data_IF_168479011250
#
_entry.id   IF_168479011250
#
_cell.length_a   1.000
_cell.length_b   1.000
_cell.length_c   1.000
_cell.angle_alpha   90.00
_cell.angle_beta   90.00
_cell.angle_gamma   90.00
#
_symmetry.space_group_name_H-M   'P 1'
#
loop_
_entity.id
_entity.type
_entity.pdbx_description
1 polymer ?
#
# COMPACT_ATOMS: atom_id res chain seq x y z
N UNK A 1 -12.88 1.38 20.82
CA UNK A 1 -11.54 2.43 21.91
C UNK A 1 -11.11 3.66 20.53
N UNK A 2 -12.14 5.13 20.98
CA UNK A 2 -11.94 6.19 20.09
C UNK A 2 -10.61 6.68 20.42
N UNK A 3 -9.68 6.36 19.32
CA UNK A 3 -8.19 7.24 19.19
C UNK A 3 -8.71 8.82 19.20
N UNK A 4 -8.51 9.21 20.19
CA UNK A 4 -8.63 10.94 20.10
C UNK A 4 -7.30 11.39 19.16
N UNK A 5 -7.29 12.11 17.90
CA UNK A 5 -6.79 12.87 16.91
C UNK A 5 -5.39 13.54 18.06
N UNK A 6 -4.16 13.51 18.16
CA UNK A 6 -3.90 14.21 19.07
C UNK A 6 -3.16 15.34 17.84
N UNK A 7 -3.57 16.59 18.41
CA UNK A 7 -3.11 17.94 17.40
C UNK A 7 -1.66 17.82 17.38
N UNK A 8 -1.37 17.85 15.89
CA UNK A 8 0.13 17.83 15.31
C UNK A 8 0.32 19.27 16.39
N UNK A 9 1.97 19.18 16.77
CA UNK A 9 2.09 20.53 17.51
C UNK A 9 3.16 21.43 16.39
N UNK A 10 2.97 22.94 16.16
CA UNK A 10 3.58 23.75 15.57
C UNK A 10 5.03 23.32 15.75
N UNK A 11 6.22 23.42 16.75
CA UNK A 11 7.19 23.22 17.04
C UNK A 11 7.41 21.68 17.78
N UNK A 12 8.75 20.70 18.08
CA UNK A 12 8.75 19.99 18.84
C UNK A 12 10.04 20.60 19.83
N UNK A 13 10.55 19.79 20.81
CA UNK A 13 11.45 20.28 21.63
C UNK A 13 12.18 18.85 21.37
N UNK A 14 14.14 19.32 20.70
CA UNK A 14 15.17 18.59 20.25
C UNK A 14 15.87 18.78 21.26
N UNK A 15 17.21 17.73 21.52
CA UNK A 15 18.24 17.48 22.49
C UNK A 15 19.20 17.22 21.74
N UNK A 16 20.40 18.18 21.55
CA UNK A 16 21.37 18.56 21.11
C UNK A 16 22.21 17.26 21.75
N UNK A 17 22.76 16.79 20.75
CA UNK A 17 23.75 15.16 20.94
C UNK A 17 25.35 15.64 21.12
N UNK A 18 25.69 16.76 21.21
CA UNK A 18 26.64 17.46 21.05
C UNK A 18 26.99 18.44 21.22
N UNK A 19 28.22 19.61 21.69
CA UNK A 19 28.15 21.40 21.41
C UNK A 19 28.02 21.24 19.98
N UNK A 20 27.37 21.84 19.04
CA UNK A 20 27.30 21.84 17.57
C UNK A 20 27.29 23.31 17.49
N UNK A 21 27.94 23.69 16.57
CA UNK A 21 28.32 25.30 15.94
C UNK A 21 26.77 25.50 15.24
N UNK A 22 26.39 27.29 15.00
CA UNK A 22 25.14 27.64 14.08
C UNK A 22 25.33 26.92 13.04
N UNK A 23 23.95 26.52 12.20
CA UNK A 23 23.81 26.03 11.27
C UNK A 23 24.21 24.70 10.80
N UNK A 24 24.61 24.36 12.01
CA UNK A 24 24.78 22.40 11.62
C UNK A 24 24.09 21.87 11.59
N UNK A 25 24.05 20.89 11.35
CA UNK A 25 22.60 19.61 11.20
C UNK A 25 22.91 18.46 11.78
N UNK A 26 21.90 17.91 12.15
CA UNK A 26 21.55 16.42 12.97
C UNK A 26 20.71 15.68 12.81
N UNK A 27 20.60 14.26 12.72
CA UNK A 27 19.36 13.86 12.36
C UNK A 27 18.43 13.50 14.10
N UNK A 28 17.51 13.41 14.46
CA UNK A 28 16.68 13.70 15.30
C UNK A 28 15.46 13.13 15.56
N UNK A 29 15.18 12.10 16.48
CA UNK A 29 13.86 11.75 16.39
C UNK A 29 12.89 11.93 17.30
N UNK A 30 11.95 12.33 16.93
CA UNK A 30 10.46 12.78 18.24
C UNK A 30 8.83 12.10 17.74
N UNK A 31 8.81 11.60 18.40
CA UNK A 31 7.44 10.70 18.03
C UNK A 31 7.86 9.75 17.10
N UNK A 32 8.81 9.04 17.35
CA UNK A 32 9.48 7.88 16.20
C UNK A 32 9.36 8.33 14.77
N UNK A 33 9.48 9.18 14.53
CA UNK A 33 9.93 10.51 13.04
C UNK A 33 10.90 11.16 13.03
N UNK A 34 12.10 9.80 12.21
CA UNK A 34 13.36 10.75 12.05
C UNK A 34 13.54 12.32 11.33
N UNK A 35 14.13 13.30 11.41
CA UNK A 35 14.00 14.05 10.62
C UNK A 35 15.63 14.73 10.53
N UNK A 36 16.21 15.46 10.03
CA UNK A 36 16.81 16.52 9.79
C UNK A 36 16.96 18.09 10.54
N UNK A 37 17.62 18.20 11.54
CA UNK A 37 17.41 19.45 12.59
C UNK A 37 18.87 20.22 11.99
N UNK A 38 18.27 21.89 11.64
CA UNK A 38 18.95 22.84 11.78
C UNK A 38 19.34 23.28 13.25
N UNK A 39 20.82 24.04 12.98
CA UNK A 39 21.15 24.44 14.52
C UNK A 39 20.79 25.90 14.84
N UNK A 40 19.98 26.50 15.74
CA UNK A 40 20.32 28.31 15.10
C UNK A 40 21.51 28.85 14.99
N UNK A 41 21.46 29.52 14.88
CA UNK A 41 22.33 30.65 14.60
C UNK A 41 23.05 31.05 16.02
N UNK A 42 22.93 31.23 16.94
CA UNK A 42 23.53 30.71 18.73
C UNK A 42 24.07 29.71 18.68
N UNK A 43 24.53 28.64 17.92
CA UNK A 43 25.22 27.19 18.12
C UNK A 43 24.10 26.59 18.92
N UNK A 44 24.70 25.27 19.84
CA UNK A 44 23.89 24.54 20.87
C UNK A 44 24.79 23.83 21.13
N UNK A 45 24.66 24.05 23.10
CA UNK A 45 25.64 22.76 23.92
C UNK A 45 25.16 21.56 23.88
N UNK A 46 25.88 20.91 24.38
CA UNK A 46 25.68 19.74 24.17
C UNK A 46 24.42 19.16 25.63
N UNK A 47 23.02 18.68 25.16
CA UNK A 47 22.07 18.12 26.34
C UNK A 47 20.96 19.60 26.29
N UNK A 48 21.55 20.32 25.37
CA UNK A 48 20.63 21.66 25.35
C UNK A 48 19.31 21.41 24.91
N UNK A 49 18.18 22.06 25.37
CA UNK A 49 17.06 21.20 24.62
C UNK A 49 16.45 22.99 23.84
N UNK A 50 16.51 22.56 22.21
CA UNK A 50 15.57 23.61 22.00
C UNK A 50 14.57 23.50 21.05
N UNK A 51 14.04 24.79 20.45
CA UNK A 51 12.61 24.56 19.76
C UNK A 51 12.70 24.30 18.07
N UNK A 52 12.07 23.55 17.82
CA UNK A 52 12.20 23.50 16.17
C UNK A 52 11.00 23.02 15.47
N UNK A 53 10.78 24.11 14.19
CA UNK A 53 9.40 23.19 13.85
C UNK A 53 9.33 21.59 13.61
N UNK A 54 7.84 21.38 13.66
CA UNK A 54 7.55 20.38 13.55
C UNK A 54 7.50 19.73 12.13
N UNK A 55 8.24 18.75 11.63
CA UNK A 55 8.69 18.24 10.76
C UNK A 55 7.11 17.83 9.84
N UNK A 56 6.77 19.24 9.09
CA UNK A 56 6.07 18.89 8.37
C UNK A 56 5.99 17.88 7.18
N UNK A 57 5.58 17.00 6.42
CA UNK A 57 5.99 16.29 5.42
C UNK A 57 7.39 15.44 6.16
N UNK A 58 7.77 15.20 7.02
CA UNK A 58 8.50 13.73 7.31
C UNK A 58 7.05 12.38 7.48
N UNK A 59 7.17 12.22 6.83
CA UNK A 59 6.38 10.72 7.23
C UNK A 59 5.93 10.24 8.38
N UNK A 60 4.80 10.59 9.41
CA UNK A 60 4.94 9.96 10.49
C UNK A 60 5.14 8.41 10.00
N UNK A 61 5.82 7.65 10.26
CA UNK A 61 5.54 5.99 9.82
C UNK A 61 4.46 5.59 10.30
N UNK A 62 3.05 5.15 9.56
CA UNK A 62 2.12 4.91 9.75
C UNK A 62 2.35 3.32 9.93
N UNK A 63 1.62 3.32 11.25
CA UNK A 63 2.02 2.01 11.71
C UNK A 63 0.84 1.43 11.49
N UNK A 64 0.98 0.28 10.55
CA UNK A 64 -0.57 -0.52 10.60
C UNK A 64 -0.65 -1.14 11.60
N UNK A 65 -1.68 -1.53 12.11
CA UNK A 65 -2.04 -3.11 13.34
C UNK A 65 -1.41 -4.30 13.24
N UNK A 66 -0.70 -4.36 13.95
CA UNK A 66 -0.09 -6.05 14.01
C UNK A 66 -1.17 -6.83 14.67
N UNK A 67 -1.24 -8.56 14.34
CA UNK A 67 -2.08 -9.02 14.79
C UNK A 67 -2.87 -9.38 14.06
N UNK A 68 -3.93 -8.45 13.44
CA UNK A 68 -5.48 -8.42 13.05
C UNK A 68 -5.44 -7.57 11.73
N UNK A 69 -6.22 -7.93 10.91
CA UNK A 69 -6.75 -7.01 9.76
C UNK A 69 -7.42 -5.56 10.29
N UNK A 70 -6.92 -4.44 9.87
CA UNK A 70 -7.44 -3.20 10.22
C UNK A 70 -9.07 -3.48 10.25
N UNK A 71 -9.77 -3.82 9.29
CA UNK A 71 -11.15 -3.82 8.86
C UNK A 71 -11.51 -5.66 8.29
N UNK A 72 -12.58 -5.36 8.77
CA UNK A 72 -13.31 -6.74 8.64
C UNK A 72 -12.91 -7.34 7.27
N UNK A 73 -13.23 -8.60 6.59
CA UNK A 73 -13.31 -8.48 5.18
C UNK A 73 -14.82 -8.23 4.58
N UNK A 74 -15.69 -8.43 4.78
CA UNK A 74 -17.16 -7.67 4.82
C UNK A 74 -17.19 -6.19 4.88
N UNK A 75 -16.50 -5.45 5.86
CA UNK A 75 -16.67 -4.32 6.18
C UNK A 75 -15.67 -3.54 4.89
N UNK A 76 -16.39 -3.43 3.79
CA UNK A 76 -15.99 -3.01 2.41
C UNK A 76 -17.65 -2.17 1.98
N UNK A 77 -18.32 -2.06 3.00
CA UNK A 77 -19.33 -1.08 2.58
C UNK A 77 -18.87 -0.08 3.83
N UNK A 78 -18.43 -0.10 4.67
CA UNK A 78 -18.11 0.73 5.59
C UNK A 78 -17.37 2.04 5.02
N UNK A 79 -16.60 1.73 4.57
CA UNK A 79 -15.77 2.83 3.54
C UNK A 79 -16.84 3.31 2.27
N UNK A 80 -16.47 4.61 2.31
CA UNK A 80 -17.70 5.18 1.13
C UNK A 80 -17.32 4.72 -0.58
N UNK A 81 -18.38 4.87 -1.33
CA UNK A 81 -18.75 4.19 -2.32
C UNK A 81 -17.00 4.31 -3.67
N UNK A 82 -16.05 4.92 -3.23
CA UNK A 82 -15.10 5.35 -4.20
C UNK A 82 -13.96 3.83 -3.78
N UNK A 83 -13.78 3.37 -2.77
CA UNK A 83 -13.15 1.95 -2.70
C UNK A 83 -13.43 0.79 -3.14
N UNK A 84 -15.22 0.61 -3.22
CA UNK A 84 -15.84 -0.53 -3.40
C UNK A 84 -16.06 -0.41 -4.92
N UNK A 85 -16.38 1.14 -5.60
CA UNK A 85 -16.34 0.50 -6.64
C UNK A 85 -15.09 0.04 -7.78
N UNK A 86 -13.64 1.27 -7.22
CA UNK A 86 -12.81 0.87 -7.60
C UNK A 86 -12.02 -0.86 -7.14
N UNK A 87 -12.52 -1.44 -6.11
CA UNK A 87 -12.32 -2.80 -5.64
C UNK A 87 -13.02 -3.62 -6.51
N UNK A 88 -14.47 -3.12 -7.42
CA UNK A 88 -15.15 -3.93 -8.15
C UNK A 88 -15.06 -3.60 -9.70
N UNK A 89 -14.44 -2.70 -10.40
CA UNK A 89 -14.40 -1.80 -11.77
C UNK A 89 -12.58 -2.38 -11.71
N UNK A 90 -11.91 -1.60 -10.71
CA UNK A 90 -10.44 -1.76 -10.94
C UNK A 90 -9.48 -2.53 -9.78
N UNK A 91 -10.21 -3.64 -9.49
CA UNK A 91 -9.32 -4.46 -8.82
C UNK A 91 -7.77 -4.81 -8.60
N UNK A 92 -7.42 -4.94 -9.94
CA UNK A 92 -5.95 -5.44 -10.20
C UNK A 92 -5.37 -3.70 -10.24
N UNK A 93 -5.74 -2.35 -10.22
CA UNK A 93 -5.39 -1.31 -9.99
C UNK A 93 -4.37 -1.12 -8.58
N UNK A 94 -6.19 -1.54 -7.87
CA UNK A 94 -5.65 -1.31 -6.31
C UNK A 94 -4.72 -2.29 -5.91
N UNK A 95 -5.00 -3.24 -5.90
CA UNK A 95 -3.72 -4.50 -5.59
C UNK A 95 -2.43 -4.42 -6.11
N UNK A 96 -2.06 -3.64 -7.48
CA UNK A 96 -1.00 -2.94 -7.70
C UNK A 96 -0.13 -1.57 -6.87
N UNK A 97 -1.23 -0.78 -6.56
CA UNK A 97 -1.00 0.06 -5.64
C UNK A 97 -0.26 -0.55 -4.12
N UNK A 98 -1.08 -1.63 -3.30
CA UNK A 98 -0.80 -2.59 -2.19
C UNK A 98 0.49 -2.87 -2.44
N UNK A 99 0.59 -3.87 -3.71
CA UNK A 99 1.87 -3.98 -3.93
C UNK A 99 3.00 -3.29 -4.09
N UNK A 100 3.15 -1.90 -4.18
CA UNK A 100 3.85 -0.54 -4.07
C UNK A 100 4.33 -0.72 -3.21
N UNK A 101 3.10 0.03 -2.46
CA UNK A 101 3.45 0.10 -1.04
C UNK A 101 4.25 -0.56 -0.19
N UNK A 102 4.18 -2.12 -0.47
CA UNK A 102 4.51 -2.87 0.64
C UNK A 102 5.74 -3.09 -0.16
N UNK A 103 6.22 -2.64 -1.14
CA UNK A 103 7.67 -2.77 -1.86
C UNK A 103 7.75 -3.83 -1.73
N UNK A 104 6.52 -4.95 -2.92
CA UNK A 104 6.38 -6.05 -3.79
C UNK A 104 6.93 -6.47 -5.16
N UNK A 105 7.00 -7.35 -4.78
CA UNK A 105 7.46 -7.41 -6.91
C UNK A 105 6.03 -8.14 -7.47
N UNK A 106 6.18 -8.46 -8.99
CA UNK A 106 5.18 -8.78 -9.84
C UNK A 106 4.12 -10.04 -9.18
N UNK A 107 4.82 -10.68 -8.31
CA UNK A 107 4.21 -12.21 -7.91
C UNK A 107 3.85 -11.92 -6.75
N UNK A 108 3.60 -11.03 -5.75
CA UNK A 108 3.07 -10.87 -4.92
C UNK A 108 3.89 -11.27 -3.48
N UNK A 109 5.42 -11.41 -3.44
CA UNK A 109 6.21 -11.83 -2.77
C UNK A 109 7.03 -10.47 -2.51
N UNK A 110 7.69 -10.21 -1.39
CA UNK A 110 8.84 -9.32 -1.05
C UNK A 110 9.89 -9.05 -2.15
N UNK A 111 10.38 -7.75 -2.46
CA UNK A 111 11.31 -7.76 -3.19
C UNK A 111 12.91 -8.20 -2.20
N UNK A 112 13.37 -8.96 -2.33
CA UNK A 112 15.07 -9.76 -1.69
C UNK A 112 15.89 -9.74 -2.95
N UNK A 113 16.98 -8.77 -2.11
CA UNK A 113 17.89 -9.10 -2.85
C UNK A 113 19.15 -10.29 -2.92
N UNK A 114 19.84 -10.76 -3.94
CA UNK A 114 20.59 -11.84 -4.02
C UNK A 114 21.02 -12.78 -2.74
N UNK A 115 21.73 -11.54 -1.66
CA UNK A 115 22.13 -12.14 -0.49
C UNK A 115 20.98 -11.85 1.01
N UNK A 116 19.60 -12.08 0.03
CA UNK A 116 18.14 -12.04 0.67
C UNK A 116 18.21 -11.01 1.43
N UNK A 117 18.90 -9.53 2.04
CA UNK A 117 18.91 -8.32 1.83
C UNK A 117 16.90 -7.73 1.33
N UNK A 118 16.46 -7.26 2.24
CA UNK A 118 15.71 -6.22 1.60
C UNK A 118 15.94 -5.35 0.39
N UNK A 119 15.46 -5.39 -0.91
CA UNK A 119 15.34 -4.69 -1.99
C UNK A 119 14.99 -3.09 -1.29
N UNK A 120 15.78 -1.91 -1.25
CA UNK A 120 15.15 -0.76 -1.00
C UNK A 120 15.17 -0.22 -2.37
N UNK A 121 15.49 -0.29 -3.70
CA UNK A 121 14.93 -0.15 -4.69
C UNK A 121 13.57 0.32 -5.08
N UNK A 122 13.30 1.59 -5.77
CA UNK A 122 11.91 1.97 -5.77
C UNK A 122 10.77 0.89 -6.40
N UNK A 123 10.04 0.55 -5.86
CA UNK A 123 9.11 -0.42 -6.55
C UNK A 123 8.64 -0.41 -8.24
N UNK A 124 8.95 -0.62 -9.22
CA UNK A 124 8.11 -0.55 -10.40
C UNK A 124 6.73 -0.46 -10.48
N UNK A 125 6.33 0.41 -11.68
CA UNK A 125 5.08 1.13 -11.42
C UNK A 125 3.84 -0.02 -11.84
N UNK A 126 4.05 -1.20 -11.02
CA UNK A 126 2.86 -2.00 -10.64
C UNK A 126 1.14 -1.65 -11.25
N UNK A 127 1.04 -0.61 -10.55
CA UNK A 127 -0.36 -0.12 -10.97
C UNK A 127 -0.49 0.22 -11.99
N UNK A 128 0.32 1.84 -12.53
CA UNK A 128 0.07 1.62 -14.26
C UNK A 128 -0.09 0.10 -15.31
N UNK A 129 0.97 -0.38 -14.99
CA UNK A 129 1.21 -1.65 -15.98
C UNK A 129 -0.43 -2.77 -15.44
N UNK A 130 -1.05 -2.80 -14.27
CA UNK A 130 -1.87 -3.86 -14.20
C UNK A 130 -2.91 -3.00 -14.90
N UNK A 131 -3.26 -1.67 -14.74
CA UNK A 131 -4.54 -1.17 -15.61
C UNK A 131 -4.07 -1.26 -16.95
N UNK A 132 -2.62 -0.78 -17.51
CA UNK A 132 -2.46 -1.31 -18.99
C UNK A 132 -3.26 -2.71 -19.19
N UNK A 133 -2.31 -3.15 -19.00
CA UNK A 133 -2.62 -4.82 -19.01
C UNK A 133 -4.43 -5.29 -18.95
N UNK A 134 -5.10 -4.87 -17.66
CA UNK A 134 -6.02 -5.14 -18.36
C UNK A 134 -7.28 -3.91 -18.93
N UNK A 135 -7.02 -2.96 -19.39
CA UNK A 135 -7.75 -2.46 -20.36
C UNK A 135 -7.50 -3.35 -22.03
N UNK A 136 -6.13 -3.48 -21.79
CA UNK A 136 -5.84 -4.43 -23.57
C UNK A 136 -6.37 -5.51 -23.55
N UNK A 137 -6.94 -6.52 -21.72
CA UNK A 137 -7.40 -8.00 -22.02
C UNK A 137 -9.35 -7.20 -22.14
N UNK A 138 -9.49 -6.25 -21.74
CA UNK A 138 -10.94 -5.90 -21.71
C UNK A 138 -11.27 -5.98 -22.96
N UNK A 139 -10.60 -4.33 -24.20
CA UNK A 139 -10.41 -3.87 -25.59
C UNK A 139 -10.01 -5.76 -26.17
N UNK A 140 -9.50 -6.51 -26.57
CA UNK A 140 -9.21 -7.99 -27.15
C UNK A 140 -10.64 -8.42 -26.56
N UNK A 141 -11.05 -8.54 -25.41
CA UNK A 141 -12.08 -9.47 -25.04
C UNK A 141 -13.76 -8.88 -26.39
N UNK A 142 -13.35 -7.43 -26.28
CA UNK A 142 -14.82 -6.92 -26.28
C UNK A 142 -14.34 -6.88 -27.52
N UNK A 143 -13.26 -6.55 -28.63
CA UNK A 143 -13.14 -6.74 -30.14
C UNK A 143 -13.57 -8.64 -30.53
N UNK A 144 -13.50 -9.52 -30.10
CA UNK A 144 -13.68 -10.44 -29.94
C UNK A 144 -15.10 -11.03 -30.17
N UNK A 145 -15.59 -10.07 -29.00
CA UNK A 145 -17.39 -10.60 -29.05
C UNK A 145 -18.09 -9.68 -30.20
N UNK A 146 -17.70 -8.72 -30.31
CA UNK A 146 -18.45 -7.33 -31.28
C UNK A 146 -18.32 -7.71 -32.66
N UNK A 147 -17.41 -8.52 -32.80
CA UNK A 147 -17.34 -9.26 -34.59
C UNK A 147 -18.55 -10.03 -34.85
N UNK A 148 -19.07 -10.48 -34.08
CA UNK A 148 -20.24 -11.73 -34.65
C UNK A 148 -21.95 -10.99 -35.09
N UNK A 149 -21.62 -10.87 -36.39
CA UNK A 149 -22.70 -11.00 -37.06
C UNK A 149 -23.19 -11.97 -38.17
N UNK A 150 -21.82 -13.25 -38.14
CA UNK A 150 -21.98 -14.06 -39.08
C UNK A 150 -20.92 -14.89 -38.75
N UNK A 151 -21.16 -16.21 -37.80
CA UNK A 151 -20.87 -17.77 -37.94
C UNK A 151 -19.16 -18.11 -37.84
N UNK A 152 -18.45 -17.55 -37.50
CA UNK A 152 -17.40 -18.36 -36.64
C UNK A 152 -17.16 -17.97 -35.04
N UNK A 153 -17.76 -18.71 -34.18
CA UNK A 153 -17.20 -19.17 -33.06
C UNK A 153 -16.06 -18.75 -32.24
N UNK A 154 -14.82 -19.36 -33.45
CA UNK A 154 -13.55 -19.97 -32.98
C UNK A 154 -12.58 -18.49 -32.01
N UNK A 155 -13.10 -17.03 -31.93
CA UNK A 155 -12.41 -16.21 -31.52
C UNK A 155 -12.49 -15.28 -30.25
N UNK A 156 -14.21 -15.98 -30.23
CA UNK A 156 -14.80 -15.93 -28.77
C UNK A 156 -13.48 -16.86 -27.67
N UNK A 157 -13.48 -17.48 -28.16
CA UNK A 157 -12.80 -18.37 -27.18
C UNK A 157 -11.33 -18.15 -26.97
N UNK A 158 -10.90 -17.47 -27.98
CA UNK A 158 -9.46 -16.83 -27.36
C UNK A 158 -9.48 -15.73 -26.52
N UNK A 159 -10.56 -14.74 -26.66
CA UNK A 159 -10.77 -13.79 -25.75
C UNK A 159 -10.78 -14.32 -24.48
N UNK A 160 -11.79 -15.30 -23.89
CA UNK A 160 -12.11 -15.89 -23.24
C UNK A 160 -10.92 -16.65 -22.45
N UNK A 161 -9.76 -17.24 -23.31
CA UNK A 161 -8.64 -18.01 -22.42
C UNK A 161 -7.83 -16.85 -22.24
N UNK A 162 -7.60 -15.77 -22.93
CA UNK A 162 -6.44 -14.85 -22.71
C UNK A 162 -6.93 -14.29 -20.95
N UNK A 163 -8.28 -13.62 -21.36
CA UNK A 163 -8.71 -13.56 -19.84
C UNK A 163 -8.95 -14.22 -18.83
N UNK A 164 -8.85 -15.23 -18.90
CA UNK A 164 -8.87 -16.59 -18.09
C UNK A 164 -7.78 -16.23 -16.98
N UNK A 165 -6.37 -16.74 -17.86
CA UNK A 165 -5.39 -16.54 -18.14
C UNK A 165 -4.66 -15.16 -17.49
N UNK A 166 -5.16 -13.76 -17.51
CA UNK A 166 -5.19 -13.31 -16.29
C UNK A 166 -5.13 -12.77 -15.14
N UNK A 167 -6.63 -13.68 -15.13
CA UNK A 167 -7.54 -13.30 -14.07
C UNK A 167 -7.02 -14.82 -13.06
N UNK A 168 -6.40 -15.58 -13.64
CA UNK A 168 -6.03 -16.67 -12.79
C UNK A 168 -4.56 -16.15 -12.67
N UNK A 169 -3.66 -15.42 -12.99
CA UNK A 169 -2.15 -14.85 -12.55
C UNK A 169 -2.82 -13.49 -11.77
N UNK A 170 -3.62 -13.04 -12.00
CA UNK A 170 -3.58 -11.82 -10.60
C UNK A 170 -4.35 -12.69 -9.62
N UNK A 171 -5.50 -14.02 -9.16
CA UNK A 171 -5.52 -14.45 -8.42
C UNK A 171 -4.40 -15.27 -7.50
N UNK A 172 -3.34 -15.38 -8.21
CA UNK A 172 -2.31 -15.95 -7.68
C UNK A 172 -1.31 -14.78 -6.57
N UNK A 173 -1.32 -13.61 -7.59
CA UNK A 173 -0.72 -12.50 -7.47
C UNK A 173 -1.35 -12.04 -5.95
N UNK A 174 -2.90 -12.09 -6.17
CA UNK A 174 -3.58 -11.46 -4.69
C UNK A 174 -2.97 -12.22 -3.83
N UNK A 175 -3.02 -13.84 -3.61
CA UNK A 175 -3.33 -14.62 -3.03
C UNK A 175 -1.59 -14.84 -2.26
N UNK A 176 -0.83 -14.41 -2.62
CA UNK A 176 1.18 -14.23 -2.39
C UNK A 176 0.90 -12.84 -1.60
N UNK A 177 0.15 -11.73 -2.45
CA UNK A 177 0.32 -10.84 -1.64
C UNK A 177 -0.27 -10.35 -0.25
N UNK A 178 -1.67 -11.28 -0.20
CA UNK A 178 -1.83 -11.28 1.22
C UNK A 178 -1.47 -12.04 2.02
N UNK A 179 -0.77 -13.29 2.07
CA UNK A 179 -0.16 -14.06 2.46
C UNK A 179 1.73 -13.48 3.17
N UNK A 180 1.83 -12.44 2.24
CA UNK A 180 3.02 -12.08 2.52
C UNK A 180 2.71 -10.81 3.87
N UNK A 181 1.66 -9.94 3.42
CA UNK A 181 1.30 -9.07 3.87
C UNK A 181 0.79 -9.37 5.56
N UNK A 182 0.62 -10.86 5.84
CA UNK A 182 0.09 -11.38 7.08
C UNK A 182 1.42 -11.50 7.76
N UNK A 183 2.17 -12.64 7.31
CA UNK A 183 3.25 -12.37 7.66
C UNK A 183 4.27 -11.06 7.90
N UNK A 184 4.28 -9.79 7.25
CA UNK A 184 4.42 -8.86 7.39
C UNK A 184 3.87 -8.08 8.95
N UNK A 185 2.84 -8.47 9.21
CA UNK A 185 2.08 -7.81 10.38
C UNK A 185 1.73 -8.86 11.55
N UNK A 186 2.18 -9.80 11.43
CA UNK A 186 2.26 -11.17 12.61
C UNK A 186 0.78 -10.94 12.51
N UNK A 187 -0.26 -11.50 11.16
CA UNK A 187 -1.64 -11.63 11.45
C UNK A 187 -1.92 -13.31 11.08
N UNK A 188 -2.59 -13.49 12.30
CA UNK A 188 -2.85 -15.05 12.26
C UNK A 188 -3.76 -15.74 11.58
N UNK A 189 -3.74 -16.92 10.99
CA UNK A 189 -4.53 -17.90 10.61
C UNK A 189 -6.54 -17.78 11.01
N UNK A 190 -6.75 -17.19 9.63
CA UNK A 190 -8.04 -17.43 10.41
C UNK A 190 -8.72 -18.34 10.20
N UNK A 191 -8.37 -19.33 9.69
CA UNK A 191 -9.04 -20.78 9.55
C UNK A 191 -7.78 -21.61 8.77
N UNK A 192 -7.13 -22.69 9.46
CA UNK A 192 -6.81 -23.99 9.02
C UNK A 192 -4.66 -23.85 8.39
N UNK A 193 -4.17 -22.77 9.15
CA UNK A 193 -3.04 -22.98 9.08
C UNK A 193 -1.70 -22.92 7.91
N UNK A 194 -2.45 -23.35 7.01
CA UNK A 194 -1.32 -23.39 5.88
C UNK A 194 -1.92 -22.57 4.95
N UNK A 195 -2.51 -21.39 4.77
CA UNK A 195 -2.75 -20.63 3.82
C UNK A 195 -3.98 -20.38 3.07
N UNK A 196 -4.64 -21.47 3.13
CA UNK A 196 -6.01 -21.98 2.15
C UNK A 196 -7.26 -21.31 2.85
N UNK A 197 -7.20 -20.77 3.72
CA UNK A 197 -8.03 -19.22 4.19
C UNK A 197 -8.15 -17.85 2.93
N UNK A 198 -6.44 -17.91 2.54
CA UNK A 198 -6.56 -16.68 1.93
C UNK A 198 -6.63 -17.15 0.46
N UNK A 199 -6.40 -17.82 -0.13
CA UNK A 199 -6.80 -18.63 -1.47
C UNK A 199 -8.89 -18.45 -1.76
N UNK A 200 -9.17 -19.00 -0.34
CA UNK A 200 -11.09 -18.71 -0.45
C UNK A 200 -11.62 -17.55 -0.03
N UNK A 201 -10.79 -16.67 0.48
CA UNK A 201 -10.75 -15.26 0.85
C UNK A 201 -10.97 -14.45 -0.70
N UNK A 202 -9.63 -14.95 -1.26
CA UNK A 202 -9.19 -13.92 -2.74
C UNK A 202 -10.47 -14.72 -3.88
N UNK A 203 -10.78 -16.27 -3.90
CA UNK A 203 -11.67 -16.55 -4.62
C UNK A 203 -12.67 -15.90 -4.87
N UNK A 204 -13.58 -16.06 -3.48
CA UNK A 204 -14.78 -16.15 -3.05
C UNK A 204 -15.05 -13.98 -3.44
N UNK A 205 -14.28 -13.39 -2.54
CA UNK A 205 -14.66 -12.50 -2.10
C UNK A 205 -12.99 -11.56 -2.83
N UNK A 206 -12.82 -11.29 -4.07
CA UNK A 206 -11.59 -10.73 -4.57
C UNK A 206 -11.93 -9.47 -4.47
N UNK A 207 -12.76 -8.27 -4.42
CA UNK A 207 -12.94 -7.01 -4.10
C UNK A 207 -12.54 -7.05 -2.36
N UNK A 208 -13.35 -7.54 -1.96
CA UNK A 208 -13.28 -7.17 -0.56
C UNK A 208 -11.48 -7.14 0.28
N UNK A 209 -10.98 -8.32 -0.47
CA UNK A 209 -9.51 -9.27 -0.11
C UNK A 209 -8.59 -7.34 -0.55
N UNK A 210 -8.77 -7.16 -1.22
CA UNK A 210 -7.73 -6.44 -1.58
C UNK A 210 -8.13 -4.45 -1.43
N UNK A 211 -9.47 -4.52 -0.56
CA UNK A 211 -10.01 -3.32 -0.23
C UNK A 211 -9.41 -3.27 1.32
N UNK A 212 -9.61 -4.95 1.77
CA UNK A 212 -9.42 -5.19 3.15
C UNK A 212 -7.29 -4.66 3.49
N UNK A 213 -6.75 -5.24 2.62
CA UNK A 213 -5.27 -4.95 2.53
C UNK A 213 -4.96 -3.10 2.48
N UNK A 214 -5.42 -2.77 1.28
CA UNK A 214 -5.90 -0.96 1.34
C UNK A 214 -6.11 -0.44 2.27
N UNK A 215 -7.04 -0.74 2.94
CA UNK A 215 -7.31 -0.23 4.22
C UNK A 215 -6.33 -0.68 5.33
N UNK A 216 -5.78 -1.69 5.39
CA UNK A 216 -4.77 -2.00 6.74
C UNK A 216 -3.49 -1.17 6.09
N UNK A 217 -3.01 -1.22 5.12
CA UNK A 217 -1.90 -0.11 4.46
C UNK A 217 -2.17 1.08 4.58
N UNK A 218 -3.43 1.66 5.01
CA UNK A 218 -3.94 3.10 4.93
C UNK A 218 -5.09 3.53 5.84
N UNK A 219 -4.73 4.60 6.76
CA UNK A 219 -6.17 4.45 7.28
C UNK A 219 -7.11 5.66 6.56
N UNK A 220 -7.97 5.14 6.37
CA UNK A 220 -9.17 6.09 5.12
C UNK A 220 -9.90 7.01 6.23
N UNK A 221 -9.89 7.14 7.70
CA UNK A 221 -10.19 8.20 8.44
C UNK A 221 -9.05 9.40 8.40
N UNK A 222 -7.83 8.87 8.54
CA UNK A 222 -7.05 10.42 8.72
C UNK A 222 -6.15 10.71 7.22
N UNK A 223 -6.03 10.19 6.03
CA UNK A 223 -5.62 10.13 4.74
C UNK A 223 -6.69 9.88 3.93
N UNK A 224 -6.97 11.04 2.90
CA UNK A 224 -7.21 10.83 1.86
C UNK A 224 -7.27 9.75 0.70
N UNK A 225 -7.91 8.92 0.36
CA UNK A 225 -7.37 8.18 -0.79
C UNK A 225 -7.29 8.51 -2.41
N UNK A 226 -6.58 8.11 -2.84
CA UNK A 226 -5.87 8.80 -4.03
C UNK A 226 -5.78 8.67 -5.14
N UNK A 227 -6.91 8.18 -5.83
CA UNK A 227 -6.90 7.07 -7.00
C UNK A 227 -6.47 6.81 -7.99
N UNK A 228 -5.53 8.66 -8.65
CA UNK A 228 -4.71 8.01 -9.52
C UNK A 228 -3.27 8.01 -9.13
N UNK A 229 -3.15 7.93 -7.88
CA UNK A 229 -1.79 8.13 -7.51
C UNK A 229 -1.35 7.24 -7.91
N UNK A 230 0.35 6.57 -7.62
CA UNK A 230 0.95 5.26 -7.63
C UNK A 230 1.20 4.36 -6.75
N UNK A 231 0.80 4.66 -5.32
CA UNK A 231 0.43 3.92 -4.07
C UNK A 231 -1.03 4.25 -3.30
N UNK A 232 -2.01 5.04 -4.37
CA UNK A 232 -2.90 5.61 -3.93
C UNK A 232 -3.04 6.29 -2.44
N UNK A 233 -1.80 6.78 -1.94
CA UNK A 233 -1.25 8.02 -1.33
C UNK A 233 -1.33 9.08 -1.41
N UNK A 234 -2.06 10.54 -1.31
CA UNK A 234 -1.45 12.00 -1.73
C UNK A 234 0.16 12.15 -0.83
N UNK A 235 0.75 12.98 -2.37
CA UNK A 235 1.79 13.71 -2.30
C UNK A 235 2.30 14.25 -0.74
N UNK A 236 3.11 13.49 0.08
CA UNK A 236 3.04 13.83 1.82
C UNK A 236 2.73 13.22 3.04
N UNK A 237 1.75 12.54 2.29
CA UNK A 237 1.02 11.10 2.93
C UNK A 237 1.66 10.26 3.77
N UNK A 238 1.94 9.89 4.89
CA UNK A 238 2.62 8.93 5.16
C UNK A 238 3.17 7.26 4.66
N UNK A 239 3.91 7.24 4.09
CA UNK A 239 4.83 5.99 3.91
C UNK A 239 4.88 5.19 4.74
N UNK A 240 4.07 3.47 4.68
CA UNK A 240 4.31 2.40 5.43
C UNK A 240 5.61 1.45 5.13
N UNK A 241 6.54 1.94 6.65
CA UNK A 241 7.82 1.46 6.51
C UNK A 241 7.64 -0.06 6.88
#
# INVERSE_FOLDING_TARGET
>A
MTTVAKAIPATCKVVAPATLKANSTFEATVDGITFMVTVPEAGVDEGETFEVPYPKGAATAFSAPTGTFRSGLCSCFSSCCCPFMMGWCCAPVVLGQVLERLNFGWGGCPRVNADGSRDTRPSPPICMVFLIATVVMVIIGASTSGAGTSTENSYAYIGSIVGGIWAWYLFIVATCARINMRKKFDIEPECCGNGCGDCLTVWLCSCCNVIQMITHTHDPKEYEYSCSSRTGLNPGDPVIV
#
